data_IF_966099445187
#
_entry.id   IF_966099445187
#
_cell.length_a   1.000
_cell.length_b   1.000
_cell.length_c   1.000
_cell.angle_alpha   90.00
_cell.angle_beta   90.00
_cell.angle_gamma   90.00
#
_symmetry.space_group_name_H-M   'P 1'
#
loop_
_entity.id
_entity.type
_entity.pdbx_description
1 polymer ?
#
# COMPACT_ATOMS: atom_id res chain seq x y z
N UNK A 1 -10.29 3.64 34.79
CA UNK A 1 -9.90 2.86 33.65
C UNK A 1 -9.67 4.02 32.83
N UNK A 2 -8.67 4.20 32.41
CA UNK A 2 -7.95 5.55 31.33
C UNK A 2 -8.00 4.80 30.16
N UNK A 3 -9.32 5.73 28.95
CA UNK A 3 -9.51 5.41 27.83
C UNK A 3 -8.65 5.33 26.94
N UNK A 4 -9.01 3.51 26.76
CA UNK A 4 -8.82 2.92 25.49
C UNK A 4 -9.08 3.76 24.17
N UNK A 5 -8.47 5.08 23.81
CA UNK A 5 -8.70 5.57 22.63
C UNK A 5 -7.47 5.27 22.35
N UNK A 6 -7.72 4.31 20.93
CA UNK A 6 -6.44 3.59 19.77
C UNK A 6 -6.39 5.23 18.96
N UNK A 7 -4.50 5.76 19.41
CA UNK A 7 -4.27 6.71 17.90
C UNK A 7 -4.78 5.82 17.00
N UNK A 8 -5.55 5.92 16.03
CA UNK A 8 -5.57 5.24 14.96
C UNK A 8 -4.51 6.58 13.90
N UNK A 9 -3.34 5.84 13.70
CA UNK A 9 -3.11 6.51 12.29
C UNK A 9 -3.66 6.36 10.92
N UNK A 10 -4.12 7.78 10.51
CA UNK A 10 -5.05 7.85 9.82
C UNK A 10 -4.09 8.01 8.55
N UNK A 11 -4.84 7.89 7.05
CA UNK A 11 -4.33 8.26 5.73
C UNK A 11 -3.55 9.35 5.68
N UNK A 12 -3.81 10.82 6.16
CA UNK A 12 -3.01 12.10 6.69
C UNK A 12 -2.27 11.78 7.36
N UNK A 13 -1.89 10.89 8.26
CA UNK A 13 -0.75 11.50 9.12
C UNK A 13 0.03 11.09 8.36
N UNK A 14 0.66 9.88 7.41
CA UNK A 14 1.61 9.18 6.74
C UNK A 14 1.61 9.72 5.03
N UNK A 15 0.80 10.67 4.47
CA UNK A 15 0.78 10.92 3.25
C UNK A 15 1.84 12.65 3.12
N UNK A 16 2.84 12.20 2.09
CA UNK A 16 3.51 13.60 2.22
C UNK A 16 3.02 13.91 0.67
N UNK A 17 2.51 15.12 0.17
CA UNK A 17 2.75 15.31 -1.24
C UNK A 17 3.06 16.67 -1.34
N UNK A 18 3.82 16.64 -2.37
CA UNK A 18 4.73 18.53 -2.33
C UNK A 18 3.57 18.91 -4.18
N UNK A 19 3.41 19.91 -3.74
CA UNK A 19 2.69 20.60 -5.41
C UNK A 19 4.41 21.27 -5.90
N UNK A 20 4.15 21.45 -7.41
CA UNK A 20 5.23 21.32 -8.55
C UNK A 20 5.71 22.88 -7.77
N UNK A 21 6.14 23.50 -7.43
CA UNK A 21 6.70 24.87 -7.37
C UNK A 21 7.52 24.11 -5.44
N UNK A 22 6.98 23.35 -4.79
CA UNK A 22 7.78 22.80 -3.80
C UNK A 22 8.17 21.74 -4.24
N UNK A 23 8.21 21.18 -5.40
CA UNK A 23 8.77 20.21 -5.69
C UNK A 23 10.32 20.90 -5.80
N UNK A 24 10.30 21.54 -6.78
CA UNK A 24 11.66 22.31 -7.38
C UNK A 24 12.32 23.23 -6.06
N UNK A 25 11.49 23.41 -5.31
CA UNK A 25 12.34 24.01 -4.21
C UNK A 25 13.26 22.94 -3.07
N UNK A 26 12.48 21.81 -3.51
CA UNK A 26 13.11 20.49 -2.68
C UNK A 26 14.53 20.20 -2.79
N UNK A 27 15.23 19.95 -1.84
CA UNK A 27 17.08 19.84 -1.87
C UNK A 27 17.06 18.26 -2.43
N UNK A 28 18.26 17.87 -3.21
CA UNK A 28 18.17 16.79 -3.84
C UNK A 28 18.11 15.59 -2.85
N UNK A 29 18.02 15.08 -1.66
CA UNK A 29 17.94 14.43 -0.19
C UNK A 29 16.77 14.05 -0.49
N UNK A 30 16.00 15.18 -0.13
CA UNK A 30 14.36 14.94 -0.09
C UNK A 30 13.90 14.62 -1.05
N UNK A 31 14.01 14.55 -2.43
CA UNK A 31 13.65 13.78 -3.51
C UNK A 31 13.83 12.75 -3.72
N UNK A 32 14.95 12.05 -3.01
CA UNK A 32 15.35 11.05 -3.43
C UNK A 32 14.76 9.78 -2.51
N UNK A 33 14.19 10.64 -1.16
CA UNK A 33 13.78 10.12 -0.05
C UNK A 33 12.11 9.66 -0.36
N UNK A 34 11.34 10.79 -1.42
CA UNK A 34 9.95 10.65 -1.74
C UNK A 34 10.30 9.69 -2.84
N UNK A 35 10.99 9.17 -3.71
CA UNK A 35 11.16 8.84 -5.00
C UNK A 35 11.46 7.42 -4.33
N UNK A 36 12.14 7.17 -3.24
CA UNK A 36 12.28 6.09 -1.90
C UNK A 36 10.76 5.24 -1.76
N UNK A 37 10.04 6.26 -1.02
CA UNK A 37 9.26 6.31 -0.72
C UNK A 37 7.92 5.28 -1.90
N UNK A 38 7.82 6.30 -2.66
CA UNK A 38 7.12 5.92 -4.06
C UNK A 38 7.11 4.88 -4.27
N UNK A 39 8.60 4.32 -4.49
CA UNK A 39 8.73 2.78 -4.67
C UNK A 39 8.82 2.13 -3.73
N UNK A 40 9.16 2.10 -2.65
CA UNK A 40 8.41 1.03 -1.68
C UNK A 40 6.48 0.83 -1.75
N UNK A 41 6.31 2.07 -1.44
CA UNK A 41 4.52 2.04 -1.99
C UNK A 41 3.95 1.20 -3.62
N UNK A 42 4.64 1.55 -4.55
CA UNK A 42 4.55 0.80 -5.68
C UNK A 42 4.56 -0.96 -5.85
N UNK A 43 6.08 -0.90 -5.04
CA UNK A 43 6.16 -2.34 -4.41
C UNK A 43 5.49 -3.26 -3.64
N UNK A 44 4.64 -2.40 -2.50
CA UNK A 44 3.61 -3.28 -1.43
C UNK A 44 2.38 -3.19 -2.52
N UNK A 45 1.82 -2.47 -3.41
CA UNK A 45 0.75 -2.36 -4.02
C UNK A 45 0.89 -3.73 -4.94
N UNK A 46 1.72 -3.41 -5.73
CA UNK A 46 2.35 -4.65 -6.72
C UNK A 46 2.33 -6.05 -6.02
N UNK A 47 2.77 -6.14 -4.64
CA UNK A 47 2.68 -7.18 -3.91
C UNK A 47 1.71 -7.54 -3.81
N UNK A 48 0.66 -6.89 -3.21
CA UNK A 48 -0.64 -6.85 -2.89
C UNK A 48 -1.60 -7.60 -4.06
N UNK A 49 -1.83 -6.81 -5.40
CA UNK A 49 -1.89 -7.34 -6.32
C UNK A 49 -1.72 -8.49 -6.65
N UNK A 50 -0.53 -9.26 -7.08
CA UNK A 50 -0.13 -10.43 -7.38
C UNK A 50 -1.05 -11.32 -5.91
N UNK A 51 -0.81 -10.75 -4.70
CA UNK A 51 -1.54 -12.18 -4.09
C UNK A 51 -2.96 -11.95 -4.15
N UNK A 52 -3.77 -10.83 -4.71
CA UNK A 52 -5.06 -10.80 -4.65
C UNK A 52 -4.98 -11.99 -6.40
N UNK A 53 -4.41 -12.24 -6.94
CA UNK A 53 -4.83 -13.10 -8.34
C UNK A 53 -4.40 -14.36 -8.09
N UNK A 54 -3.52 -14.36 -7.06
CA UNK A 54 -3.15 -15.72 -6.34
C UNK A 54 -4.24 -16.55 -5.66
N UNK A 55 -5.17 -15.56 -4.69
CA UNK A 55 -6.30 -16.27 -4.33
C UNK A 55 -7.23 -16.40 -4.83
N UNK A 56 -7.73 -15.89 -6.38
CA UNK A 56 -8.46 -16.10 -6.97
C UNK A 56 -8.28 -17.26 -7.60
N UNK A 57 -7.04 -17.71 -8.40
CA UNK A 57 -7.18 -18.80 -9.08
C UNK A 57 -7.47 -19.85 -7.91
N UNK A 58 -6.40 -19.83 -6.49
CA UNK A 58 -7.40 -21.24 -5.69
C UNK A 58 -8.39 -20.97 -5.17
N UNK A 59 -9.42 -20.25 -5.21
CA UNK A 59 -10.69 -20.44 -5.04
C UNK A 59 -11.46 -21.44 -5.99
N UNK A 60 -11.36 -21.10 -7.37
CA UNK A 60 -11.94 -21.87 -8.32
C UNK A 60 -11.37 -22.74 -8.66
N UNK A 61 -10.64 -23.89 -8.48
CA UNK A 61 -9.22 -24.61 -8.08
C UNK A 61 -10.45 -25.32 -7.17
N UNK A 62 -10.88 -25.04 -6.04
CA UNK A 62 -11.32 -25.96 -5.10
C UNK A 62 -12.91 -26.39 -5.23
N UNK A 63 -13.67 -24.96 -5.83
CA UNK A 63 -15.05 -25.42 -5.93
C UNK A 63 -15.67 -26.20 -6.97
N UNK A 64 -14.39 -26.53 -7.88
CA UNK A 64 -14.47 -27.50 -9.05
C UNK A 64 -14.57 -28.86 -8.38
N UNK A 65 -13.68 -29.08 -7.75
CA UNK A 65 -13.28 -30.30 -6.56
C UNK A 65 -14.59 -30.93 -5.79
N UNK A 66 -15.20 -30.19 -5.54
CA UNK A 66 -16.66 -29.97 -4.25
C UNK A 66 -17.83 -30.75 -5.20
N UNK A 67 -17.50 -30.04 -6.58
CA UNK A 67 -19.10 -30.68 -7.21
C UNK A 67 -18.84 -31.78 -7.77
N UNK A 68 -17.79 -32.64 -7.42
CA UNK A 68 -17.64 -34.12 -8.47
C UNK A 68 -18.27 -35.18 -7.28
N UNK A 69 -18.27 -34.71 -6.36
CA UNK A 69 -18.35 -35.72 -5.34
C UNK A 69 -19.92 -35.75 -4.79
#
# INVERSE_FOLDING_TARGET
>A
MCGLFTDAVTYDDVHISFTQEEWVLLNPSQKSLYKDLLLGTYRNLTAIVYRWEDHNIEEHCKSSRRHRR
#
